data_IF_158380019019
#
_entry.id   IF_158380019019
#
_cell.length_a   1.000
_cell.length_b   1.000
_cell.length_c   1.000
_cell.angle_alpha   90.00
_cell.angle_beta   90.00
_cell.angle_gamma   90.00
#
_symmetry.space_group_name_H-M   'P 1'
#
loop_
_entity.id
_entity.type
_entity.pdbx_description
1 polymer ?
#
# COMPACT_ATOMS: atom_id res chain seq x y z
N UNK A 1 4.03 -1.30 20.94
CA UNK A 1 2.62 -0.72 20.85
C UNK A 1 2.09 -1.91 19.89
N UNK A 2 1.38 -2.65 21.45
CA UNK A 2 -0.11 -3.97 20.47
C UNK A 2 -0.89 -3.15 19.49
N UNK A 3 -0.99 -3.04 18.52
CA UNK A 3 -1.92 -3.10 17.39
C UNK A 3 -3.55 -3.18 17.45
N UNK A 4 -4.96 -2.78 18.12
CA UNK A 4 -5.68 -3.18 18.48
C UNK A 4 -7.11 -3.14 17.29
N UNK A 5 -7.86 -3.72 16.92
CA UNK A 5 -9.02 -4.10 16.37
C UNK A 5 -9.29 -2.56 15.93
N UNK A 6 -9.63 -1.78 16.83
CA UNK A 6 -10.24 -0.31 16.73
C UNK A 6 -8.98 0.70 16.30
N UNK A 7 -7.63 0.12 16.53
CA UNK A 7 -6.61 0.68 15.50
C UNK A 7 -6.73 0.95 13.98
N UNK A 8 -6.91 -0.94 14.02
CA UNK A 8 -7.26 -0.83 11.79
C UNK A 8 -8.60 -0.39 11.42
N UNK A 9 -9.55 -0.76 12.58
CA UNK A 9 -10.94 0.24 11.73
C UNK A 9 -10.68 1.87 11.50
N UNK A 10 -9.92 2.40 12.32
CA UNK A 10 -9.23 3.57 12.43
C UNK A 10 -8.39 4.23 11.24
N UNK A 11 -7.85 3.32 10.74
CA UNK A 11 -6.78 3.31 9.47
C UNK A 11 -8.03 2.69 8.56
N UNK A 12 -8.48 1.91 8.41
CA UNK A 12 -9.36 1.72 7.00
C UNK A 12 -10.52 3.16 7.26
N UNK A 13 -10.73 3.32 8.12
CA UNK A 13 -11.52 4.62 7.69
C UNK A 13 -10.93 5.81 7.45
N UNK A 14 -9.97 6.10 7.91
CA UNK A 14 -8.97 6.86 7.34
C UNK A 14 -8.55 6.99 5.59
N UNK A 15 -8.18 5.71 5.31
CA UNK A 15 -8.13 5.18 3.99
C UNK A 15 -9.36 5.87 2.99
N UNK A 16 -10.70 5.21 3.62
CA UNK A 16 -11.99 5.18 2.75
C UNK A 16 -12.37 6.64 2.76
N UNK A 17 -11.99 7.40 3.74
CA UNK A 17 -12.22 9.35 3.94
C UNK A 17 -11.25 9.93 2.97
N UNK A 18 -10.09 9.47 2.52
CA UNK A 18 -9.04 9.91 1.69
C UNK A 18 -10.12 9.66 0.56
N UNK A 19 -10.59 8.63 -0.16
CA UNK A 19 -11.17 8.03 -1.45
C UNK A 19 -12.44 9.34 -1.05
N UNK A 20 -13.23 9.35 -0.68
CA UNK A 20 -14.37 10.04 -0.56
C UNK A 20 -13.71 11.93 -1.09
N UNK A 21 -12.84 12.32 -0.16
CA UNK A 21 -11.92 13.93 -0.22
C UNK A 21 -11.29 13.70 -1.60
N UNK A 22 -10.90 12.67 -2.38
CA UNK A 22 -10.54 12.02 -3.96
C UNK A 22 -11.62 12.61 -4.93
N UNK A 23 -12.69 11.92 -4.46
CA UNK A 23 -13.98 12.30 -5.16
C UNK A 23 -14.48 13.31 -5.85
N UNK A 24 -14.41 13.68 -3.88
CA UNK A 24 -15.28 15.16 -3.88
C UNK A 24 -14.62 16.46 -4.40
N UNK A 25 -13.03 15.85 -4.70
CA UNK A 25 -12.36 17.59 -4.99
C UNK A 25 -12.08 17.46 -6.83
N UNK A 26 -12.93 16.17 -7.42
CA UNK A 26 -13.12 16.40 -8.59
C UNK A 26 -11.64 15.70 -9.70
N UNK A 27 -10.63 15.81 -8.66
CA UNK A 27 -9.60 15.48 -9.27
C UNK A 27 -8.98 14.08 -9.07
N UNK A 28 -8.65 13.27 -9.82
CA UNK A 28 -7.80 12.17 -8.94
C UNK A 28 -6.45 12.11 -8.96
N UNK A 29 -6.01 11.46 -8.00
CA UNK A 29 -4.51 11.59 -7.54
C UNK A 29 -3.22 11.01 -8.77
N UNK A 30 -3.99 10.23 -9.48
CA UNK A 30 -3.17 9.58 -10.52
C UNK A 30 -3.09 11.00 -11.64
N UNK A 31 -4.05 12.07 -11.99
CA UNK A 31 -4.02 12.61 -12.72
C UNK A 31 -3.36 13.90 -12.18
N UNK A 32 -3.02 14.02 -10.86
CA UNK A 32 -2.37 15.25 -10.62
C UNK A 32 -0.77 14.84 -10.23
N UNK A 33 -0.39 13.51 -9.90
CA UNK A 33 0.72 13.27 -9.93
C UNK A 33 1.72 13.10 -11.31
N UNK A 34 3.00 13.71 -11.01
CA UNK A 34 3.67 13.81 -11.97
C UNK A 34 4.36 12.16 -12.75
N UNK A 35 4.26 11.88 -14.06
CA UNK A 35 4.75 10.45 -14.62
C UNK A 35 5.51 10.16 -14.12
N UNK A 36 6.23 9.17 -13.92
CA UNK A 36 7.86 8.93 -13.42
C UNK A 36 8.43 7.93 -14.72
N UNK A 37 9.69 8.10 -14.73
CA UNK A 37 10.69 7.37 -15.48
C UNK A 37 10.59 6.52 -15.31
N UNK A 38 10.49 4.86 -16.36
CA UNK A 38 10.63 3.80 -16.16
C UNK A 38 11.33 2.97 -17.01
N UNK A 39 12.48 2.49 -17.06
CA UNK A 39 13.39 1.64 -18.33
C UNK A 39 12.67 0.89 -18.58
N UNK A 40 12.59 0.49 -19.78
CA UNK A 40 11.90 -0.61 -20.53
C UNK A 40 13.59 -0.72 -21.29
N UNK A 41 13.15 -2.07 -21.87
CA UNK A 41 13.74 -2.63 -23.04
C UNK A 41 14.26 -2.00 -24.01
N UNK A 42 13.68 -0.86 -24.85
CA UNK A 42 13.96 0.21 -25.65
C UNK A 42 13.87 1.44 -25.34
N UNK A 43 14.26 1.41 -23.99
CA UNK A 43 14.90 3.24 -23.33
C UNK A 43 13.76 3.59 -22.04
N UNK A 44 14.10 4.47 -21.87
CA UNK A 44 12.71 5.34 -20.87
C UNK A 44 11.54 5.32 -21.44
N UNK A 45 10.74 5.16 -20.59
CA UNK A 45 8.87 5.49 -21.17
C UNK A 45 8.42 6.63 -19.57
N UNK A 46 7.52 7.44 -19.95
CA UNK A 46 7.02 8.07 -18.52
C UNK A 46 5.56 7.34 -18.61
N UNK A 47 5.43 7.38 -17.08
CA UNK A 47 4.46 6.43 -17.00
C UNK A 47 3.39 7.18 -15.74
N UNK A 48 2.46 6.84 -15.88
CA UNK A 48 1.36 7.25 -14.17
C UNK A 48 1.55 6.18 -13.56
N UNK A 49 1.17 6.23 -12.44
CA UNK A 49 1.01 5.02 -11.83
C UNK A 49 -0.55 5.38 -11.90
N UNK A 50 -0.71 4.15 -12.46
CA UNK A 50 -2.66 3.64 -12.44
C UNK A 50 -3.12 3.89 -11.04
N UNK A 51 -2.68 3.40 -10.09
CA UNK A 51 -2.70 2.94 -8.55
C UNK A 51 -2.29 4.23 -7.52
N UNK A 52 -1.96 5.70 -8.24
CA UNK A 52 -1.67 6.14 -7.27
C UNK A 52 -2.44 6.78 -6.37
N UNK A 53 -3.77 6.98 -6.56
CA UNK A 53 -4.53 6.99 -5.50
C UNK A 53 -4.71 5.92 -4.35
N UNK A 54 -4.94 4.96 -4.03
CA UNK A 54 -4.31 3.83 -3.13
C UNK A 54 -3.34 4.31 -2.56
N UNK A 55 -1.99 3.98 -3.16
CA UNK A 55 -0.82 4.66 -2.57
C UNK A 55 -1.09 5.58 -1.53
N UNK A 56 -1.69 7.07 -2.46
CA UNK A 56 -1.93 8.44 -1.33
C UNK A 56 -3.01 7.70 -0.17
N UNK A 57 -3.98 6.84 -0.36
CA UNK A 57 -4.92 6.63 0.84
C UNK A 57 -4.02 5.97 1.60
N UNK A 58 -3.53 5.39 1.63
CA UNK A 58 -2.46 4.62 2.48
C UNK A 58 -1.84 5.40 2.90
N UNK A 59 -1.14 6.36 2.83
CA UNK A 59 -0.17 7.56 2.92
C UNK A 59 -0.83 8.26 4.32
N UNK A 60 -1.86 8.92 3.79
CA UNK A 60 -2.79 9.59 4.40
C UNK A 60 -3.39 8.68 5.86
N UNK A 61 -3.52 7.59 5.52
CA UNK A 61 -4.27 6.59 6.44
C UNK A 61 -3.10 7.01 7.86
N UNK A 62 -1.89 6.14 6.87
CA UNK A 62 -0.80 6.34 8.19
C UNK A 62 -0.82 7.31 8.89
N UNK A 63 -0.34 8.63 8.26
CA UNK A 63 -0.37 9.79 8.90
C UNK A 63 -0.96 10.01 9.90
N UNK A 64 -2.21 9.99 9.13
CA UNK A 64 -3.63 10.81 10.42
C UNK A 64 -3.51 10.09 11.51
N UNK A 65 -3.56 8.22 11.72
CA UNK A 65 -3.66 7.25 12.48
C UNK A 65 -2.28 7.09 13.53
N UNK A 66 -1.71 7.86 13.10
CA UNK A 66 -0.23 7.49 13.70
C UNK A 66 0.22 5.29 13.52
N UNK A 67 -0.48 5.33 12.49
CA UNK A 67 0.02 3.79 12.24
C UNK A 67 1.21 3.07 12.38
N UNK A 68 1.74 2.40 12.98
CA UNK A 68 3.14 2.02 12.89
C UNK A 68 3.88 1.26 11.68
N UNK A 69 2.98 0.36 11.53
CA UNK A 69 2.76 -0.19 10.47
C UNK A 69 2.72 -0.33 9.17
N UNK A 70 3.19 -0.26 7.79
CA UNK A 70 2.97 -0.21 6.31
C UNK A 70 1.41 -0.58 6.47
N UNK A 71 0.57 0.29 5.74
CA UNK A 71 -0.76 -0.28 5.51
C UNK A 71 -1.03 -1.35 4.62
N UNK A 72 -0.28 -1.43 3.12
CA UNK A 72 -0.26 -2.84 2.63
C UNK A 72 -0.36 -4.13 3.36
N UNK A 73 0.77 -4.11 4.85
CA UNK A 73 0.81 -5.42 5.53
C UNK A 73 -0.95 -5.79 6.21
N UNK A 74 -1.45 -4.62 6.55
CA UNK A 74 -2.54 -4.13 7.13
C UNK A 74 -3.93 -5.02 5.96
N UNK A 75 -4.05 -4.56 4.73
CA UNK A 75 -4.75 -5.36 3.84
C UNK A 75 -4.24 -6.85 3.63
N UNK A 76 -2.94 -7.35 3.77
CA UNK A 76 -2.79 -8.32 3.79
C UNK A 76 -3.41 -9.52 5.28
N UNK A 77 -3.29 -8.38 6.52
CA UNK A 77 -3.75 -9.28 7.59
C UNK A 77 -5.30 -9.18 8.01
N UNK A 78 -6.19 -8.12 6.46
CA UNK A 78 -7.39 -8.40 6.83
C UNK A 78 -8.24 -9.31 5.85
N UNK A 79 -7.07 -9.92 4.86
CA UNK A 79 -7.23 -10.69 3.67
C UNK A 79 -7.44 -11.92 4.97
N UNK A 80 -5.86 -12.35 5.33
CA UNK A 80 -5.98 -13.65 5.98
C UNK A 80 -7.30 -13.57 7.53
N UNK A 81 -7.53 -12.78 7.91
CA UNK A 81 -9.10 -12.72 8.85
C UNK A 81 -10.30 -13.09 8.10
N UNK A 82 -10.87 -13.04 6.77
CA UNK A 82 -11.72 -13.42 6.48
C UNK A 82 -12.28 -14.91 6.04
N UNK A 83 -11.38 -15.69 6.63
CA UNK A 83 -11.90 -17.38 6.58
C UNK A 83 -11.58 -18.09 5.31
N UNK A 84 -11.86 -17.03 4.56
CA UNK A 84 -11.65 -17.83 2.99
C UNK A 84 -10.18 -17.86 2.30
N UNK A 85 -9.79 -17.66 3.28
CA UNK A 85 -7.96 -17.66 3.03
C UNK A 85 -6.92 -18.23 3.71
N UNK A 86 -6.30 -19.65 3.78
CA UNK A 86 -5.36 -20.22 4.53
C UNK A 86 -4.20 -19.06 4.81
N UNK A 87 -4.03 -19.07 6.31
CA UNK A 87 -3.18 -17.75 6.95
C UNK A 87 -1.99 -18.03 6.29
N UNK A 88 -1.46 -18.85 6.35
CA UNK A 88 0.36 -19.22 5.40
C UNK A 88 0.44 -18.87 4.74
N UNK A 89 -1.06 -19.38 3.87
CA UNK A 89 -0.67 -18.85 2.31
C UNK A 89 -0.94 -17.27 2.16
N UNK A 90 -1.31 -16.74 2.84
CA UNK A 90 -1.35 -15.17 3.06
C UNK A 90 -0.27 -14.75 3.44
N UNK A 91 0.52 -15.02 4.33
CA UNK A 91 1.57 -14.36 4.59
C UNK A 91 2.95 -14.98 3.79
N UNK A 92 2.69 -16.03 3.00
CA UNK A 92 3.31 -16.68 1.98
C UNK A 92 3.98 -15.59 0.42
N UNK A 93 2.66 -15.40 0.25
CA UNK A 93 2.25 -13.92 -0.73
C UNK A 93 2.99 -12.73 -0.43
N UNK A 94 2.64 -12.53 1.18
CA UNK A 94 3.55 -11.16 1.76
C UNK A 94 4.72 -11.09 1.86
N UNK A 95 5.11 -12.02 2.16
CA UNK A 95 6.90 -12.36 1.70
C UNK A 95 7.38 -12.23 0.67
N UNK A 96 6.68 -12.88 -0.54
CA UNK A 96 7.01 -12.54 -1.58
C UNK A 96 6.96 -11.27 -2.13
N UNK A 97 5.62 -10.62 -2.52
CA UNK A 97 5.65 -8.92 -2.36
C UNK A 97 6.63 -8.07 -1.75
N UNK A 98 7.01 -8.80 -0.88
CA UNK A 98 8.09 -7.92 0.20
C UNK A 98 9.52 -7.69 -0.76
N UNK A 99 9.66 -9.09 -0.67
CA UNK A 99 10.77 -9.36 -1.19
C UNK A 99 10.90 -9.23 -2.71
N UNK A 100 9.82 -8.90 -3.60
CA UNK A 100 9.97 -8.12 -5.05
C UNK A 100 10.11 -6.70 -4.95
N UNK A 101 9.48 -5.98 -3.95
CA UNK A 101 9.79 -4.67 -3.64
C UNK A 101 10.79 -4.14 -3.32
N UNK A 102 11.74 -4.89 -2.23
CA UNK A 102 13.27 -4.98 -2.06
C UNK A 102 14.48 -4.97 -2.46
N UNK A 103 14.15 -5.90 -3.67
CA UNK A 103 14.77 -6.35 -4.53
C UNK A 103 14.86 -5.15 -6.00
N UNK A 104 13.74 -4.67 -6.15
CA UNK A 104 13.11 -3.72 -7.13
C UNK A 104 13.82 -2.41 -6.70
N UNK A 105 13.75 -2.46 -5.38
CA UNK A 105 14.71 -0.88 -4.62
C UNK A 105 15.74 -0.89 -4.55
N UNK A 106 16.63 -2.02 -4.40
CA UNK A 106 17.71 -2.13 -4.19
C UNK A 106 18.18 -1.68 -2.93
N UNK A 107 16.98 -1.80 -2.13
CA UNK A 107 17.49 -1.71 -0.43
C UNK A 107 18.41 -2.98 0.22
N UNK A 108 19.59 -2.53 0.97
CA UNK A 108 20.73 -3.34 1.15
C UNK A 108 19.50 -3.99 2.55
N UNK A 109 19.76 -5.25 2.29
CA UNK A 109 20.06 -6.01 3.63
C UNK A 109 18.61 -6.22 4.14
N UNK A 110 17.69 -6.56 3.75
CA UNK A 110 16.62 -7.14 4.16
C UNK A 110 16.45 -8.64 4.05
N UNK A 111 16.83 -9.45 4.72
CA UNK A 111 16.92 -10.82 5.32
C UNK A 111 15.42 -11.16 5.87
N UNK A 112 14.59 -11.34 5.22
CA UNK A 112 13.45 -12.09 5.64
C UNK A 112 13.30 -13.53 6.45
N UNK A 113 12.80 -13.56 7.86
CA UNK A 113 13.06 -15.04 8.21
C UNK A 113 11.83 -15.93 8.15
#
# INVERSE_FOLDING_TARGET
>A
MDAGMDDLIRLHVAHEFYHCLEFSSGKMTADVVDAVQVKGFFGVKRLRPARAGEVAAHAFAREVTGFPVHPVLVDWIALAGDGRHDRDAVLREFDMQVGKVARALQLPGCRCI
#
